data_IF_570808872402
#
_entry.id   IF_570808872402
#
_cell.length_a   1.000
_cell.length_b   1.000
_cell.length_c   1.000
_cell.angle_alpha   90.00
_cell.angle_beta   90.00
_cell.angle_gamma   90.00
#
_symmetry.space_group_name_H-M   'P 1'
#
loop_
_entity.id
_entity.type
_entity.pdbx_description
1 polymer ?
#
# COMPACT_ATOMS: atom_id res chain seq x y z
N UNK A 1 -30.80 20.01 -0.78
CA UNK A 1 -30.52 19.31 0.18
C UNK A 1 -28.96 18.67 -0.24
N UNK A 2 -28.04 18.78 1.27
CA UNK A 2 -26.51 18.22 1.01
C UNK A 2 -26.85 17.10 1.24
N UNK A 3 -26.10 16.49 0.66
CA UNK A 3 -25.94 14.49 1.26
C UNK A 3 -24.38 14.55 0.96
N UNK A 4 -23.51 14.69 2.16
CA UNK A 4 -22.20 14.94 2.27
C UNK A 4 -22.25 13.20 2.68
N UNK A 5 -20.99 12.72 2.14
CA UNK A 5 -19.92 11.53 2.80
C UNK A 5 -20.18 10.20 3.13
N UNK A 6 -19.88 9.18 2.47
CA UNK A 6 -19.57 7.82 2.67
C UNK A 6 -19.28 7.22 1.18
N UNK A 7 -17.89 7.06 0.92
CA UNK A 7 -17.29 5.88 0.06
C UNK A 7 -18.61 5.44 -1.16
N UNK A 8 -18.12 6.48 -1.88
CA UNK A 8 -18.32 6.28 -3.55
C UNK A 8 -17.09 4.85 -3.59
N UNK A 9 -17.65 3.89 -4.52
CA UNK A 9 -17.33 1.82 -4.55
C UNK A 9 -15.27 2.62 -4.58
N UNK A 10 -14.64 2.92 -3.94
CA UNK A 10 -13.36 3.14 -4.59
C UNK A 10 -12.18 2.12 -4.47
N UNK A 11 -13.02 0.75 -4.37
CA UNK A 11 -12.71 -0.83 -4.10
C UNK A 11 -13.01 -1.55 -5.03
N UNK A 12 -14.45 -0.98 -6.15
CA UNK A 12 -14.92 -1.80 -7.43
C UNK A 12 -14.49 -2.55 -7.98
N UNK A 13 -12.96 -1.36 -8.73
CA UNK A 13 -13.08 -2.02 -10.28
C UNK A 13 -11.72 -1.75 -10.14
N UNK A 14 -9.97 -2.30 -9.87
CA UNK A 14 -8.87 -2.90 -9.78
C UNK A 14 -8.24 -0.80 -9.19
N UNK A 15 -7.56 -1.05 -8.23
CA UNK A 15 -6.69 -0.18 -7.10
C UNK A 15 -5.43 -0.50 -8.59
N UNK A 16 -5.51 0.58 -9.46
CA UNK A 16 -4.11 1.07 -9.88
C UNK A 16 -3.93 2.01 -9.48
N UNK A 17 -3.33 1.63 -7.83
CA UNK A 17 -2.71 2.43 -7.00
C UNK A 17 -1.55 3.41 -7.85
N UNK A 18 -1.66 4.47 -8.65
CA UNK A 18 -0.28 5.26 -9.14
C UNK A 18 0.23 5.53 -7.67
N UNK A 19 1.29 5.03 -7.39
CA UNK A 19 2.22 5.94 -6.98
C UNK A 19 2.27 7.01 -7.76
N UNK A 20 2.79 8.25 -6.71
CA UNK A 20 3.24 9.43 -7.05
C UNK A 20 4.57 9.07 -8.79
N UNK A 21 4.73 8.89 -9.68
CA UNK A 21 5.67 9.19 -10.45
C UNK A 21 6.93 9.93 -10.05
N UNK A 22 6.55 11.04 -9.71
CA UNK A 22 7.94 11.40 -8.79
C UNK A 22 8.11 11.40 -7.87
N UNK A 23 7.29 10.10 -6.79
CA UNK A 23 8.02 10.01 -5.33
C UNK A 23 9.03 9.67 -5.24
N UNK A 24 10.30 10.33 -4.15
CA UNK A 24 11.88 9.51 -4.09
C UNK A 24 11.32 8.02 -3.41
N UNK A 25 12.65 7.17 -3.06
CA UNK A 25 12.41 6.62 -2.43
C UNK A 25 12.19 6.66 -0.88
N UNK A 26 12.49 7.47 -0.10
CA UNK A 26 11.60 7.21 0.90
C UNK A 26 10.32 7.54 0.95
N UNK A 27 9.91 8.80 0.12
CA UNK A 27 8.41 8.51 0.31
C UNK A 27 7.76 7.27 -0.33
N UNK A 28 8.22 6.27 -0.97
CA UNK A 28 7.21 5.19 -1.12
C UNK A 28 7.73 4.28 -0.37
N UNK A 29 8.54 4.58 0.56
CA UNK A 29 8.93 3.34 1.74
C UNK A 29 8.14 3.81 3.04
N UNK A 30 7.45 5.28 3.30
CA UNK A 30 6.62 5.74 3.79
C UNK A 30 5.00 5.20 3.33
N UNK A 31 5.06 5.46 2.26
CA UNK A 31 3.35 4.86 1.50
C UNK A 31 3.30 3.16 1.91
N UNK A 32 4.39 2.87 1.78
CA UNK A 32 4.98 1.26 2.13
C UNK A 32 4.40 0.88 3.64
N UNK A 33 4.60 1.65 4.49
CA UNK A 33 4.67 1.58 5.94
C UNK A 33 2.86 1.65 6.20
N UNK A 34 2.90 2.69 5.78
CA UNK A 34 1.21 3.01 5.83
C UNK A 34 0.45 2.42 5.46
N UNK A 35 0.35 1.59 4.28
CA UNK A 35 -0.26 0.58 3.95
C UNK A 35 -0.54 -0.37 4.39
N UNK A 36 0.71 -1.58 4.62
CA UNK A 36 0.84 -2.04 5.79
C UNK A 36 0.28 -1.98 6.89
N UNK A 37 0.78 -0.66 7.64
CA UNK A 37 -0.35 -0.46 8.77
C UNK A 37 -1.56 -0.65 8.68
N UNK A 38 -2.27 -0.49 7.78
CA UNK A 38 -3.74 -0.37 7.43
C UNK A 38 -4.03 -1.78 7.48
N UNK A 39 -3.38 -2.59 6.74
CA UNK A 39 -3.55 -3.85 6.54
C UNK A 39 -3.66 -4.17 7.89
N UNK A 40 -2.84 -4.25 8.81
CA UNK A 40 -2.44 -4.72 10.12
C UNK A 40 -3.62 -4.48 10.79
N UNK A 41 -4.11 -2.92 10.90
CA UNK A 41 -5.12 -2.71 11.88
C UNK A 41 -6.38 -3.14 11.17
N UNK A 42 -6.76 -3.28 9.77
CA UNK A 42 -7.89 -3.91 9.53
C UNK A 42 -8.06 -5.29 9.88
N UNK A 43 -7.01 -6.47 9.85
CA UNK A 43 -6.43 -7.81 10.56
C UNK A 43 -6.72 -7.39 12.23
N UNK A 44 -6.25 -6.77 13.10
CA UNK A 44 -6.87 -6.30 14.42
C UNK A 44 -8.30 -6.46 14.33
N UNK A 45 -8.95 -5.01 13.68
CA UNK A 45 -10.57 -5.12 14.02
C UNK A 45 -11.37 -6.95 13.54
N UNK A 46 -10.93 -7.14 12.46
CA UNK A 46 -11.17 -8.64 12.11
C UNK A 46 -11.63 -9.59 12.85
N UNK A 47 -10.35 -9.72 14.02
CA UNK A 47 -9.81 -10.81 14.29
C UNK A 47 -10.77 -10.04 16.25
N UNK A 48 -10.64 -8.76 16.71
CA UNK A 48 -11.98 -8.46 17.67
C UNK A 48 -13.49 -8.66 16.97
N UNK A 49 -13.83 -8.62 16.18
CA UNK A 49 -15.02 -8.97 15.53
C UNK A 49 -15.30 -10.37 15.40
N UNK A 50 -14.61 -11.45 15.47
CA UNK A 50 -14.67 -12.66 15.57
C UNK A 50 -14.85 -13.19 17.37
N UNK A 51 -13.99 -12.69 17.77
CA UNK A 51 -13.70 -12.56 19.69
C UNK A 51 -15.11 -12.24 20.09
N UNK A 52 -15.68 -10.81 19.62
CA UNK A 52 -16.73 -10.13 20.27
C UNK A 52 -18.26 -10.64 19.77
N UNK A 53 -18.26 -11.34 18.98
CA UNK A 53 -19.83 -11.42 17.96
C UNK A 53 -20.00 -13.06 18.38
N UNK A 54 -18.46 -14.16 18.51
CA UNK A 54 -18.89 -15.33 18.31
C UNK A 54 -19.04 -15.99 16.65
N UNK A 55 -19.09 -15.18 16.08
CA UNK A 55 -18.92 -15.35 14.63
C UNK A 55 -19.05 -14.36 13.41
N UNK A 56 -18.50 -14.29 12.64
CA UNK A 56 -18.39 -13.12 11.56
C UNK A 56 -19.38 -13.58 10.84
N UNK A 57 -19.86 -12.61 10.28
CA UNK A 57 -20.88 -12.56 8.19
C UNK A 57 -20.00 -12.63 7.35
N UNK A 58 -20.09 -13.89 7.14
CA UNK A 58 -19.84 -14.69 6.10
C UNK A 58 -19.97 -14.26 4.61
N UNK A 59 -21.27 -13.16 4.88
CA UNK A 59 -20.81 -12.40 3.85
C UNK A 59 -20.36 -11.42 3.30
N UNK A 60 -19.58 -10.81 4.62
CA UNK A 60 -18.89 -9.41 4.75
C UNK A 60 -17.61 -10.06 4.90
N UNK A 61 -17.03 -11.23 4.72
CA UNK A 61 -15.71 -11.39 5.63
C UNK A 61 -15.05 -11.66 4.29
N UNK A 62 -15.58 -11.59 3.39
CA UNK A 62 -14.73 -11.46 1.74
C UNK A 62 -14.25 -10.41 1.46
N UNK A 63 -15.31 -9.56 1.39
CA UNK A 63 -14.95 -8.13 1.30
C UNK A 63 -13.53 -7.58 1.98
N UNK A 64 -13.60 -8.01 3.17
CA UNK A 64 -12.77 -7.47 4.28
C UNK A 64 -11.43 -8.10 3.44
N UNK A 65 -11.39 -9.21 3.52
CA UNK A 65 -10.16 -9.53 3.22
C UNK A 65 -9.25 -9.46 2.20
N UNK A 66 -10.75 -8.92 1.26
CA UNK A 66 -10.25 -8.72 -0.32
C UNK A 66 -9.58 -7.00 -0.15
N UNK A 67 -10.25 -6.36 1.13
CA UNK A 67 -9.48 -4.84 0.99
C UNK A 67 -8.30 -4.96 1.84
N UNK A 68 -8.14 -6.05 2.91
CA UNK A 68 -6.72 -5.97 3.33
C UNK A 68 -5.66 -6.92 2.60
N UNK A 69 -6.16 -7.20 1.43
CA UNK A 69 -4.99 -8.09 0.37
C UNK A 69 -4.88 -7.02 -0.44
N UNK A 70 -5.64 -5.66 -0.80
CA UNK A 70 -5.39 -4.80 -1.88
C UNK A 70 -4.26 -4.07 -0.84
N UNK A 71 -4.08 -3.69 0.12
CA UNK A 71 -3.46 -2.93 1.22
C UNK A 71 -2.02 -3.99 0.94
N UNK A 72 -1.84 -5.29 1.70
CA UNK A 72 -1.18 -5.56 1.13
C UNK A 72 -0.41 -5.38 -0.14
N UNK A 73 -1.00 -5.40 -1.29
CA UNK A 73 -0.44 -5.37 -2.39
C UNK A 73 -0.09 -4.23 -3.00
N UNK A 74 -0.57 -3.02 -2.33
CA UNK A 74 -0.25 -1.55 -2.46
C UNK A 74 0.96 -1.43 -1.80
N UNK A 75 0.93 -1.70 -0.34
CA UNK A 75 2.18 -1.73 0.29
C UNK A 75 3.36 -2.20 0.08
N UNK A 76 3.30 -3.62 -0.72
CA UNK A 76 4.32 -4.32 -2.05
C UNK A 76 4.92 -3.45 -2.66
N UNK A 77 4.28 -3.01 -3.39
CA UNK A 77 4.23 -2.05 -5.11
C UNK A 77 5.28 -0.93 -4.80
N UNK A 78 5.09 -0.49 -3.28
CA UNK A 78 5.69 0.88 -2.82
C UNK A 78 6.74 0.32 -2.69
N UNK A 79 7.31 -0.53 -2.11
CA UNK A 79 8.78 -0.88 -1.12
C UNK A 79 9.01 -1.45 -2.99
N UNK A 80 8.80 -2.38 -3.68
CA UNK A 80 9.12 -2.64 -4.73
C UNK A 80 9.91 -1.45 -5.85
N UNK A 81 8.92 -0.47 -5.99
CA UNK A 81 9.42 0.88 -7.07
C UNK A 81 10.58 1.54 -5.88
N UNK A 82 10.70 1.86 -4.54
CA UNK A 82 11.61 2.43 -4.07
C UNK A 82 12.64 1.34 -4.12
N UNK A 83 12.98 0.15 -3.85
CA UNK A 83 13.94 -0.63 -4.28
C UNK A 83 14.07 -0.68 -5.79
N UNK A 84 13.59 -0.45 -6.70
CA UNK A 84 14.25 -0.09 -7.97
C UNK A 84 14.49 1.13 -8.15
N UNK A 85 14.19 2.35 -7.62
CA UNK A 85 14.33 3.86 -7.62
C UNK A 85 15.93 3.90 -7.33
N UNK A 86 16.17 3.21 -6.00
CA UNK A 86 17.28 2.98 -5.10
C UNK A 86 18.63 2.69 -5.64
N UNK A 87 18.09 0.97 -6.82
CA UNK A 87 18.84 0.69 -7.58
C UNK A 87 19.65 1.32 -8.56
N UNK A 88 18.59 2.26 -9.58
CA UNK A 88 18.47 3.44 -10.60
C UNK A 88 20.04 4.54 -10.21
N UNK A 89 19.69 4.96 -8.83
CA UNK A 89 20.27 6.30 -8.03
C UNK A 89 21.76 5.40 -7.87
N UNK A 90 21.96 4.21 -7.51
CA UNK A 90 23.30 3.41 -6.91
C UNK A 90 23.50 3.26 -8.33
N UNK A 91 23.69 2.88 -9.39
CA UNK A 91 23.68 3.26 -10.85
C UNK A 91 24.53 3.85 -11.73
N UNK A 92 23.39 5.42 -11.68
CA UNK A 92 24.43 6.69 -11.63
C UNK A 92 25.21 7.40 -10.96
N UNK A 93 24.97 7.04 -9.43
CA UNK A 93 26.25 7.06 -8.89
C UNK A 93 27.59 6.64 -8.76
N UNK A 94 27.43 5.41 -9.64
CA UNK A 94 28.88 4.48 -9.73
C UNK A 94 29.38 5.48 -11.26
N UNK A 95 28.23 5.58 -11.60
CA UNK A 95 28.80 6.22 -13.37
C UNK A 95 29.37 7.18 -13.08
N UNK A 96 29.08 8.45 -12.93
CA UNK A 96 29.41 9.35 -12.30
C UNK A 96 31.21 9.44 -11.29
N UNK A 97 31.26 8.37 -10.46
CA UNK A 97 32.49 7.97 -10.35
C UNK A 97 33.35 7.85 -10.96
N UNK A 98 33.12 6.63 -11.72
CA UNK A 98 33.88 6.02 -12.76
C UNK A 98 34.31 6.98 -14.24
N UNK A 99 33.72 8.07 -14.27
CA UNK A 99 33.72 9.10 -14.76
C UNK A 99 35.34 9.91 -14.45
N UNK A 100 34.66 10.35 -13.56
CA UNK A 100 36.06 10.81 -12.51
C UNK A 100 36.95 10.83 -12.09
N UNK A 101 37.16 9.26 -12.42
CA UNK A 101 38.41 8.69 -11.92
C UNK A 101 39.19 8.64 -13.08
N UNK A 102 40.72 9.56 -12.14
CA UNK A 102 41.94 9.36 -14.00
C UNK A 102 42.53 8.42 -14.28
#
# INVERSE_FOLDING_TARGET
MNNHVFGEPWIIRHTNYFSDPSAGPDELLNDATEWLQYAYNAVKVLVELVHERGSVDVHRLPIMLEGIAAFVEMGTRCATQAHMRMQWERVQGQTVRSVAAP
#
